data_IF_228973455297
#
_entry.id   IF_228973455297
#
_cell.length_a   1.000
_cell.length_b   1.000
_cell.length_c   1.000
_cell.angle_alpha   90.00
_cell.angle_beta   90.00
_cell.angle_gamma   90.00
#
_symmetry.space_group_name_H-M   'P 1'
#
loop_
_entity.id
_entity.type
_entity.pdbx_description
1 polymer ?
#
# COMPACT_ATOMS: atom_id res chain seq x y z
N UNK A 1 28.37 30.57 11.82
CA UNK A 1 28.36 30.39 10.40
C UNK A 1 27.67 30.86 9.31
N UNK A 2 27.75 32.17 8.94
CA UNK A 2 26.99 33.06 8.38
C UNK A 2 26.30 32.39 6.81
N UNK A 3 24.87 33.40 6.75
CA UNK A 3 24.54 33.07 5.11
C UNK A 3 25.42 33.12 4.02
N UNK A 4 26.17 34.47 4.38
CA UNK A 4 27.30 34.21 2.95
C UNK A 4 28.73 33.03 3.10
N UNK A 5 28.89 32.61 4.16
CA UNK A 5 29.99 31.49 4.16
C UNK A 5 29.24 30.29 3.36
N UNK A 6 27.48 30.16 3.36
CA UNK A 6 26.92 29.02 2.88
C UNK A 6 27.01 29.19 1.34
N UNK A 7 26.71 30.79 0.94
CA UNK A 7 26.51 30.49 -0.29
C UNK A 7 27.67 30.47 -0.62
N UNK A 8 29.14 30.89 -0.63
CA UNK A 8 30.48 30.78 -0.74
C UNK A 8 30.80 28.97 -0.68
N UNK A 9 30.54 28.46 0.22
CA UNK A 9 30.36 26.89 0.22
C UNK A 9 29.77 26.31 -0.83
N UNK A 10 28.47 26.90 -1.33
CA UNK A 10 27.77 25.95 -2.55
C UNK A 10 28.13 26.09 -3.56
N UNK A 11 28.63 27.59 -3.80
CA UNK A 11 29.32 28.39 -5.06
C UNK A 11 30.53 27.55 -5.55
N UNK A 12 31.30 26.98 -4.17
CA UNK A 12 32.59 26.15 -4.61
C UNK A 12 32.32 24.67 -5.48
N UNK A 13 31.53 24.35 -4.34
CA UNK A 13 31.03 22.83 -4.85
C UNK A 13 30.56 22.99 -6.77
N UNK A 14 29.48 23.77 -6.84
CA UNK A 14 29.24 23.88 -8.03
C UNK A 14 30.17 24.55 -9.35
N UNK A 15 30.83 24.94 -8.53
CA UNK A 15 32.01 25.54 -9.91
C UNK A 15 33.05 24.19 -9.85
N UNK A 16 33.52 23.16 -8.94
CA UNK A 16 33.78 21.80 -9.16
C UNK A 16 33.29 20.99 -10.45
N UNK A 17 33.72 21.05 -11.71
CA UNK A 17 33.36 20.41 -12.78
C UNK A 17 33.04 19.06 -12.01
N UNK A 18 32.30 18.86 -12.62
CA UNK A 18 31.45 17.51 -12.24
C UNK A 18 32.22 16.14 -12.85
N UNK A 19 32.57 15.03 -11.82
CA UNK A 19 33.41 14.03 -12.16
C UNK A 19 33.18 13.49 -13.37
N UNK A 20 33.87 12.96 -14.39
CA UNK A 20 33.07 12.38 -15.61
C UNK A 20 32.74 10.40 -15.34
N UNK A 21 31.04 10.62 -15.40
CA UNK A 21 30.64 9.38 -15.19
C UNK A 21 30.42 8.87 -15.78
N UNK A 22 30.62 7.33 -15.49
CA UNK A 22 29.95 6.67 -16.95
C UNK A 22 29.30 6.59 -17.49
N UNK A 23 28.40 6.72 -18.83
CA UNK A 23 27.10 6.95 -19.48
C UNK A 23 26.27 5.92 -19.28
N UNK A 24 26.81 4.92 -18.92
CA UNK A 24 26.14 3.48 -18.58
C UNK A 24 25.70 3.34 -17.22
N UNK A 25 26.22 4.13 -16.44
CA UNK A 25 25.72 4.37 -14.92
C UNK A 25 24.24 4.47 -15.04
N UNK A 26 23.38 5.72 -15.49
CA UNK A 26 22.22 6.03 -15.41
C UNK A 26 21.30 4.85 -15.72
N UNK A 27 21.91 4.19 -17.07
CA UNK A 27 21.07 3.00 -17.45
C UNK A 27 21.17 1.41 -16.35
N UNK A 28 22.28 1.35 -15.82
CA UNK A 28 22.52 0.29 -14.70
C UNK A 28 21.87 0.73 -13.20
N UNK A 29 21.48 1.61 -13.04
CA UNK A 29 20.94 2.90 -11.77
C UNK A 29 19.56 1.96 -11.90
N UNK A 30 18.65 2.38 -13.45
CA UNK A 30 17.47 2.22 -13.65
C UNK A 30 17.23 0.46 -14.10
N UNK A 31 17.95 0.09 -14.32
CA UNK A 31 18.42 -1.22 -14.47
C UNK A 31 18.01 -2.01 -12.74
N UNK A 32 18.55 -1.61 -11.87
CA UNK A 32 18.94 -2.34 -10.80
C UNK A 32 17.16 -1.33 -9.87
N UNK A 33 16.88 -0.38 -10.34
CA UNK A 33 15.70 0.26 -9.18
C UNK A 33 14.40 -0.24 -10.42
N UNK A 34 14.53 -0.46 -11.47
CA UNK A 34 12.40 -0.95 -11.56
C UNK A 34 12.30 -2.59 -11.00
N UNK A 35 13.28 -3.02 -10.69
CA UNK A 35 12.93 -4.15 -10.01
C UNK A 35 12.83 -4.02 -8.81
N UNK A 36 13.04 -2.92 -7.76
CA UNK A 36 12.67 -2.70 -6.77
C UNK A 36 10.72 -1.65 -6.50
N UNK A 37 10.72 -0.87 -7.69
CA UNK A 37 9.39 -0.23 -8.23
C UNK A 37 8.51 -1.36 -8.42
N UNK A 38 9.08 -2.47 -9.35
CA UNK A 38 8.09 -3.62 -9.66
C UNK A 38 7.27 -4.10 -8.37
N UNK A 39 8.50 -4.50 -7.60
CA UNK A 39 7.95 -5.14 -6.49
C UNK A 39 7.30 -4.61 -5.01
N UNK A 40 7.17 -3.32 -5.09
CA UNK A 40 6.23 -2.40 -4.82
C UNK A 40 4.82 -2.60 -5.20
N UNK A 41 4.70 -1.99 -6.12
CA UNK A 41 3.62 -1.84 -7.38
C UNK A 41 2.52 -3.26 -7.09
N UNK A 42 3.51 -4.49 -7.27
CA UNK A 42 3.15 -5.58 -7.24
C UNK A 42 2.83 -5.64 -5.93
N UNK A 43 3.31 -5.54 -4.77
CA UNK A 43 2.94 -5.72 -3.24
C UNK A 43 1.82 -4.77 -2.70
N UNK A 44 1.21 -3.74 -3.04
CA UNK A 44 0.44 -3.12 -3.23
C UNK A 44 -0.50 -3.41 -4.19
N UNK A 45 -0.63 -4.06 -5.20
CA UNK A 45 -1.97 -4.82 -5.69
C UNK A 45 -2.72 -6.10 -5.10
N UNK A 46 -1.31 -7.05 -5.34
CA UNK A 46 -1.70 -7.88 -3.89
C UNK A 46 -2.00 -7.71 -2.74
N UNK A 47 -2.20 -6.79 -1.90
CA UNK A 47 -2.59 -6.32 -0.86
C UNK A 47 -3.98 -5.93 -1.25
N UNK A 48 -4.33 -5.09 -2.08
CA UNK A 48 -5.46 -4.26 -2.57
C UNK A 48 -6.53 -5.88 -3.09
N UNK A 49 -5.96 -6.55 -3.74
CA UNK A 49 -6.48 -8.10 -4.10
C UNK A 49 -6.96 -9.00 -2.92
N UNK A 50 -5.99 -9.27 -1.88
CA UNK A 50 -6.00 -9.58 -0.58
C UNK A 50 -6.97 -9.03 0.00
N UNK A 51 -7.33 -7.24 0.49
CA UNK A 51 -8.03 -6.86 1.13
C UNK A 51 -9.43 -6.87 0.09
N UNK A 52 -9.77 -7.00 -0.99
CA UNK A 52 -10.79 -7.51 -1.20
C UNK A 52 -11.23 -8.70 -1.58
N UNK A 53 -10.63 -9.07 -1.68
CA UNK A 53 -11.16 -11.07 -1.20
C UNK A 53 -11.42 -11.14 0.07
N UNK A 54 -11.16 -10.52 1.14
CA UNK A 54 -11.51 -10.58 2.58
C UNK A 54 -12.57 -9.98 2.58
N UNK A 55 -12.78 -8.90 1.95
CA UNK A 55 -14.17 -8.22 2.04
C UNK A 55 -15.14 -8.84 1.76
N UNK A 56 -14.76 -9.43 0.40
CA UNK A 56 -16.37 -10.23 -0.06
C UNK A 56 -16.14 -11.61 0.96
N UNK A 57 -15.05 -12.08 1.22
CA UNK A 57 -15.40 -12.86 1.97
C UNK A 57 -16.19 -13.00 3.28
N UNK A 58 -16.00 -12.16 3.99
CA UNK A 58 -16.50 -11.63 4.89
C UNK A 58 -18.07 -11.25 4.29
N UNK A 59 -18.34 -10.36 3.33
CA UNK A 59 -19.59 -9.75 3.21
C UNK A 59 -20.60 -11.29 2.62
N UNK A 60 -19.70 -12.19 2.41
CA UNK A 60 -20.32 -13.65 1.99
C UNK A 60 -20.70 -14.28 3.61
N UNK A 61 -19.84 -14.05 4.01
CA UNK A 61 -20.17 -15.14 5.00
C UNK A 61 -21.36 -14.07 6.61
N UNK A 62 -21.38 -12.78 6.41
CA UNK A 62 -22.61 -11.84 7.15
C UNK A 62 -23.94 -12.28 6.38
N UNK A 63 -23.95 -12.30 5.07
CA UNK A 63 -25.22 -12.48 4.19
C UNK A 63 -25.86 -14.20 4.87
N UNK A 64 -24.50 -15.03 4.63
CA UNK A 64 -25.22 -16.41 5.09
C UNK A 64 -25.64 -16.55 6.17
N UNK A 65 -24.44 -16.13 7.56
CA UNK A 65 -24.56 -16.46 8.94
C UNK A 65 -26.07 -15.13 9.32
N UNK A 66 -26.27 -14.17 8.66
CA UNK A 66 -27.01 -13.77 9.30
C UNK A 66 -27.49 -12.54 10.55
N UNK A 67 -26.17 -12.99 11.14
CA UNK A 67 -25.63 -12.38 12.68
C UNK A 67 -26.42 -11.86 12.97
N UNK A 68 -27.29 -11.11 12.79
CA UNK A 68 -27.92 -9.59 13.08
C UNK A 68 -29.44 -10.28 13.38
N UNK A 69 -29.92 -11.46 12.46
CA UNK A 69 -31.42 -11.92 12.80
C UNK A 69 -31.56 -12.63 14.43
N UNK A 70 -32.38 -11.83 15.10
CA UNK A 70 -32.76 -12.63 16.50
C UNK A 70 -33.18 -14.17 16.07
N UNK A 71 -32.61 -14.69 16.91
CA UNK A 71 -32.90 -15.76 16.51
C UNK A 71 -34.72 -16.35 16.55
N UNK A 72 -35.27 -17.22 16.41
CA UNK A 72 -36.81 -17.02 16.89
C UNK A 72 -36.74 -17.41 17.91
N UNK A 73 -37.74 -16.56 18.82
CA UNK A 73 -37.56 -17.25 20.00
C UNK A 73 -38.09 -17.85 20.43
N UNK A 74 -37.80 -19.39 20.85
CA UNK A 74 -38.24 -20.32 21.36
C UNK A 74 -39.66 -20.47 22.24
N UNK A 75 -39.76 -19.18 23.23
CA UNK A 75 -40.63 -18.99 23.86
C UNK A 75 -42.02 -18.23 23.32
N UNK A 76 -42.53 -18.95 22.22
CA UNK A 76 -43.77 -18.90 22.17
C UNK A 76 -44.56 -20.37 22.55
N UNK A 77 -45.16 -20.21 23.44
CA UNK A 77 -45.75 -21.83 23.95
C UNK A 77 -46.79 -21.55 22.51
N UNK A 78 -47.34 -22.95 22.08
CA UNK A 78 -47.84 -23.56 20.53
C UNK A 78 -49.24 -23.28 20.97
N UNK A 79 -50.08 -21.72 20.48
CA UNK A 79 -51.29 -21.95 20.74
C UNK A 79 -52.07 -22.93 20.18
N UNK A 80 -52.19 -23.85 20.50
CA UNK A 80 -52.99 -25.21 20.80
C UNK A 80 -54.31 -24.72 20.83
N UNK A 81 -55.53 -23.69 19.71
CA UNK A 81 -56.48 -23.39 20.37
C UNK A 81 -57.35 -22.96 19.29
N UNK A 82 -57.30 -24.75 18.86
CA UNK A 82 -58.64 -24.64 18.23
C UNK A 82 -58.89 -26.64 18.76
#
# INVERSE_FOLDING_TARGET
MNRLEREAAVRRIMERAAPPVPPDLCAQALRRGARVLRRRVLARRAGWLLLLAAAVAFTVWALTARPWVEPPSRTTPPLTGW
#
